data_IF_778385485333
#
_entry.id   IF_778385485333
#
_cell.length_a   1.000
_cell.length_b   1.000
_cell.length_c   1.000
_cell.angle_alpha   90.00
_cell.angle_beta   90.00
_cell.angle_gamma   90.00
#
_symmetry.space_group_name_H-M   'P 1'
#
loop_
_entity.id
_entity.type
_entity.pdbx_description
1 polymer ?
#
# COMPACT_ATOMS: atom_id res chain seq x y z
N UNK A 1 -18.18 -3.94 12.16
CA UNK A 1 -17.39 -3.08 11.45
C UNK A 1 -16.08 -3.51 10.50
N UNK A 2 -15.60 -4.63 11.31
CA UNK A 2 -14.33 -5.25 10.82
C UNK A 2 -14.67 -5.87 9.79
N UNK A 3 -13.48 -5.63 8.85
CA UNK A 3 -13.98 -6.51 7.26
C UNK A 3 -14.76 -5.71 6.48
N UNK A 4 -15.57 -4.81 6.62
CA UNK A 4 -16.11 -3.79 5.64
C UNK A 4 -15.57 -2.75 5.27
N UNK A 5 -15.14 -1.87 4.15
CA UNK A 5 -14.63 -0.99 3.38
C UNK A 5 -14.76 -0.01 3.97
N UNK A 6 -13.20 0.42 4.33
CA UNK A 6 -13.16 2.06 5.26
C UNK A 6 -13.84 3.24 4.53
N UNK A 7 -14.36 3.73 4.32
CA UNK A 7 -15.13 5.18 3.42
C UNK A 7 -14.61 6.51 4.30
N UNK A 8 -13.86 6.20 5.22
CA UNK A 8 -13.30 7.31 5.85
C UNK A 8 -11.89 8.10 5.50
N UNK A 9 -11.56 8.97 5.81
CA UNK A 9 -9.87 9.61 5.82
C UNK A 9 -8.93 8.52 6.78
N UNK A 10 -7.89 8.54 6.33
CA UNK A 10 -7.23 9.01 5.12
C UNK A 10 -7.88 8.21 3.82
N UNK A 11 -7.49 9.17 3.09
CA UNK A 11 -7.90 7.91 1.77
C UNK A 11 -6.72 7.55 1.37
N UNK A 12 -7.43 6.15 0.24
CA UNK A 12 -6.69 4.94 -0.17
C UNK A 12 -5.19 5.48 -0.50
N UNK A 13 -5.27 6.29 -1.54
CA UNK A 13 -4.00 6.79 -2.04
C UNK A 13 -3.27 7.33 -0.91
N UNK A 14 -3.88 8.02 0.09
CA UNK A 14 -2.55 8.45 0.62
C UNK A 14 -1.86 7.38 1.38
N UNK A 15 -2.47 6.42 1.30
CA UNK A 15 -2.35 5.66 1.91
C UNK A 15 -1.11 4.43 1.21
N UNK A 16 -1.33 4.86 0.30
CA UNK A 16 -0.35 4.11 -1.02
C UNK A 16 1.01 5.34 -0.82
N UNK A 17 0.69 5.87 -1.27
CA UNK A 17 1.52 7.36 -1.40
C UNK A 17 2.59 7.55 -0.13
N UNK A 18 1.85 6.96 1.16
CA UNK A 18 2.89 6.80 2.20
C UNK A 18 3.70 5.62 2.02
N UNK A 19 3.24 3.97 1.05
CA UNK A 19 3.87 3.23 1.34
C UNK A 19 5.19 3.48 0.39
N UNK A 20 4.68 3.90 -0.63
CA UNK A 20 6.10 4.73 -1.69
C UNK A 20 7.09 5.42 -2.06
N UNK A 21 6.02 6.40 -0.70
CA UNK A 21 7.25 7.00 -0.58
C UNK A 21 8.75 6.76 0.85
N UNK A 22 7.75 5.72 1.38
CA UNK A 22 8.66 5.23 2.76
C UNK A 22 9.68 3.74 2.30
N UNK A 23 9.21 3.38 1.17
CA UNK A 23 9.73 2.06 0.84
C UNK A 23 10.76 2.22 -0.52
N UNK A 24 10.68 3.65 -1.32
CA UNK A 24 11.48 4.18 -2.03
C UNK A 24 13.09 4.50 -1.76
N UNK A 25 14.12 3.53 -2.43
CA UNK A 25 15.21 3.45 -1.93
C UNK A 25 15.68 2.08 -0.65
N UNK A 26 14.43 1.66 -0.17
CA UNK A 26 14.43 0.71 0.65
C UNK A 26 13.89 -1.30 -0.13
N UNK A 27 12.78 -0.69 -0.71
CA UNK A 27 12.23 -2.30 -0.94
C UNK A 27 12.83 -2.07 -2.52
N UNK A 28 12.47 -1.36 -3.10
CA UNK A 28 12.98 -1.04 -4.54
C UNK A 28 14.16 0.60 -4.75
N UNK A 29 15.09 0.49 -6.44
CA UNK A 29 15.50 1.60 -6.34
C UNK A 29 14.30 2.81 -6.49
N UNK A 30 13.44 2.62 -7.23
CA UNK A 30 13.15 3.72 -7.77
C UNK A 30 11.59 3.61 -7.86
N UNK A 31 10.47 4.35 -7.61
CA UNK A 31 9.00 4.04 -6.99
C UNK A 31 8.38 3.73 -9.37
N UNK A 32 9.39 4.36 -9.65
CA UNK A 32 9.01 4.17 -11.25
C UNK A 32 9.04 2.79 -11.88
N UNK A 33 9.63 1.95 -10.86
CA UNK A 33 9.62 0.31 -11.42
C UNK A 33 8.46 -0.55 -11.04
N UNK A 34 7.60 0.12 -10.79
CA UNK A 34 6.22 -0.74 -10.36
C UNK A 34 5.59 -0.56 -11.09
N UNK A 35 4.96 -1.00 -11.72
CA UNK A 35 4.12 -1.63 -13.06
C UNK A 35 2.45 -1.81 -12.99
N UNK A 36 2.18 -2.12 -11.04
CA UNK A 36 1.02 -2.71 -11.18
C UNK A 36 0.81 -2.50 -9.65
N UNK A 37 -0.13 -1.73 -9.06
CA UNK A 37 -0.83 -1.48 -8.02
C UNK A 37 -2.02 -2.66 -7.67
N UNK A 38 -2.40 -3.25 -6.95
CA UNK A 38 -3.41 -3.83 -6.33
C UNK A 38 -4.14 -3.29 -4.68
N UNK A 39 -4.97 -2.73 -3.93
CA UNK A 39 -4.87 -1.96 -2.70
C UNK A 39 -6.50 -1.92 -2.46
N UNK A 40 -6.84 -2.18 -1.55
CA UNK A 40 -8.14 -1.47 -0.44
C UNK A 40 -8.02 -1.08 0.65
N UNK A 41 -8.24 -0.24 1.53
CA UNK A 41 -9.02 0.07 3.00
C UNK A 41 -10.17 -0.67 3.39
N UNK A 42 -10.04 -1.17 4.60
CA UNK A 42 -11.05 -1.86 5.62
C UNK A 42 -10.27 -1.41 7.06
N UNK A 43 -11.81 -1.62 7.62
CA UNK A 43 -11.78 -1.90 9.41
C UNK A 43 -10.60 -3.11 9.55
N UNK A 44 -10.31 -2.71 10.66
CA UNK A 44 -9.28 -3.85 11.63
C UNK A 44 -9.50 -3.65 12.87
N UNK A 45 -8.99 -4.67 13.45
CA UNK A 45 -8.81 -4.55 15.15
C UNK A 45 -7.58 -3.64 15.73
N UNK A 46 -6.78 -4.10 14.42
CA UNK A 46 -5.62 -3.20 14.59
C UNK A 46 -5.16 -2.77 13.57
N UNK A 47 -4.76 -0.86 13.39
CA UNK A 47 -4.42 -0.50 12.33
C UNK A 47 -2.98 -0.78 11.55
N UNK A 48 -2.79 -1.52 10.72
CA UNK A 48 -1.76 -1.59 10.10
C UNK A 48 -2.02 -1.74 8.35
N UNK A 49 -0.79 -1.48 7.66
CA UNK A 49 -0.62 -1.44 6.15
C UNK A 49 -0.12 -2.46 6.26
N UNK A 50 -0.72 -3.77 5.05
CA UNK A 50 0.06 -4.79 5.29
C UNK A 50 0.18 -4.84 3.82
N UNK A 51 1.34 -5.29 2.89
CA UNK A 51 2.38 -4.75 1.44
C UNK A 51 2.63 -6.56 0.98
N UNK A 52 2.05 -7.16 0.28
CA UNK A 52 2.79 -8.08 -0.76
C UNK A 52 3.57 -7.65 -1.92
N UNK A 53 4.93 -8.26 -2.20
CA UNK A 53 5.91 -7.75 -3.13
C UNK A 53 6.04 -8.90 -3.81
N UNK A 54 5.55 -8.59 -5.24
CA UNK A 54 5.82 -9.51 -6.51
C UNK A 54 7.10 -9.18 -7.49
N UNK A 55 8.10 -10.04 -7.45
CA UNK A 55 9.11 -8.87 -8.26
C UNK A 55 9.43 -10.10 -9.63
N UNK A 56 8.93 -9.45 -10.94
CA UNK A 56 9.44 -9.81 -11.93
C UNK A 56 10.61 -9.48 -12.86
N UNK A 57 11.47 -10.73 -13.33
CA UNK A 57 12.47 -9.69 -13.60
C UNK A 57 13.82 -9.45 -13.29
N UNK A 58 14.96 -9.67 -13.55
CA UNK A 58 16.26 -9.01 -13.44
C UNK A 58 16.30 -7.42 -14.26
#
# INVERSE_FOLDING_TARGET
MIGQYKRTKPDIDNLIKTVLDAANGHLWKDDNQIVEIQSFKKYADEPKIVIYLDIEGD
#
